data_IF_499368152171
#
_entry.id   IF_499368152171
#
_cell.length_a   1.000
_cell.length_b   1.000
_cell.length_c   1.000
_cell.angle_alpha   90.00
_cell.angle_beta   90.00
_cell.angle_gamma   90.00
#
_symmetry.space_group_name_H-M   'P 1'
#
loop_
_entity.id
_entity.type
_entity.pdbx_description
1 polymer ?
#
# COMPACT_ATOMS: atom_id res chain seq x y z
N UNK A 1 17.32 -60.22 75.78
CA UNK A 1 16.20 -60.42 74.79
C UNK A 1 15.63 -59.34 74.62
N UNK A 2 16.02 -58.50 73.05
CA UNK A 2 14.83 -57.66 72.74
C UNK A 2 13.98 -56.73 73.34
N UNK A 3 14.97 -55.33 73.03
CA UNK A 3 14.28 -54.27 73.08
C UNK A 3 14.11 -53.71 71.53
N UNK A 4 13.07 -53.70 71.15
CA UNK A 4 12.87 -52.76 70.51
C UNK A 4 12.76 -51.40 70.23
N UNK A 5 13.49 -50.60 69.22
CA UNK A 5 13.56 -49.12 69.18
C UNK A 5 13.03 -48.48 67.62
N UNK A 6 12.10 -48.35 67.95
CA UNK A 6 11.50 -48.16 66.38
C UNK A 6 12.20 -46.36 66.21
N UNK A 7 12.35 -46.16 65.50
CA UNK A 7 12.69 -44.64 64.77
C UNK A 7 10.95 -44.34 63.77
N UNK A 8 10.11 -42.98 64.06
CA UNK A 8 9.27 -43.10 63.23
C UNK A 8 9.83 -42.69 62.55
N UNK A 9 9.21 -42.83 60.87
CA UNK A 9 9.08 -42.82 59.59
C UNK A 9 7.93 -41.54 59.53
N UNK A 10 8.42 -40.24 59.42
CA UNK A 10 7.44 -39.30 59.53
C UNK A 10 7.98 -38.68 58.11
N UNK A 11 8.51 -39.13 57.27
CA UNK A 11 9.21 -38.31 56.35
C UNK A 11 8.81 -39.10 54.85
N UNK A 12 8.16 -40.19 54.73
CA UNK A 12 7.64 -40.59 53.33
C UNK A 12 6.20 -40.13 53.05
N UNK A 13 5.79 -39.85 53.76
CA UNK A 13 4.37 -39.23 53.38
C UNK A 13 4.23 -37.41 53.19
N UNK A 14 5.37 -36.93 54.05
CA UNK A 14 5.15 -35.60 53.32
C UNK A 14 6.01 -34.85 52.04
N UNK A 15 6.99 -35.63 51.59
CA UNK A 15 7.52 -35.56 50.09
C UNK A 15 6.39 -36.01 49.23
N UNK A 16 6.12 -37.08 49.36
CA UNK A 16 5.08 -37.65 48.38
C UNK A 16 3.58 -36.82 48.28
N UNK A 17 3.20 -36.41 49.13
CA UNK A 17 2.00 -35.27 49.61
C UNK A 17 2.50 -33.35 49.07
N UNK A 18 3.94 -33.20 49.47
CA UNK A 18 4.19 -32.28 48.27
C UNK A 18 4.71 -32.55 46.88
N UNK A 19 5.24 -33.62 46.82
CA UNK A 19 5.31 -33.93 44.84
C UNK A 19 4.27 -33.80 44.15
N UNK A 20 2.82 -33.87 44.83
CA UNK A 20 1.70 -33.99 44.34
C UNK A 20 1.24 -32.86 43.94
N UNK A 21 1.31 -32.21 45.42
CA UNK A 21 1.00 -30.66 45.80
C UNK A 21 1.52 -29.87 44.55
N UNK A 22 3.04 -30.26 44.27
CA UNK A 22 3.96 -29.39 42.89
C UNK A 22 2.87 -29.87 41.80
N UNK A 23 2.87 -30.91 41.74
CA UNK A 23 2.43 -31.51 40.05
C UNK A 23 0.62 -30.81 39.59
N UNK A 24 0.15 -30.29 41.12
CA UNK A 24 -1.11 -29.65 40.85
C UNK A 24 -1.00 -28.31 40.84
N UNK A 25 0.07 -27.48 41.12
CA UNK A 25 0.13 -26.39 41.02
C UNK A 25 0.42 -26.15 39.52
N UNK A 26 1.89 -26.92 39.03
CA UNK A 26 2.19 -26.59 37.72
C UNK A 26 0.96 -26.84 36.87
N UNK A 27 -0.10 -27.91 36.53
CA UNK A 27 -1.09 -28.38 35.75
C UNK A 27 -2.17 -27.32 35.97
N UNK A 28 -2.06 -26.70 36.75
CA UNK A 28 -2.59 -25.41 36.99
C UNK A 28 -2.43 -24.32 36.54
N UNK A 29 -0.96 -24.00 36.73
CA UNK A 29 -0.21 -23.16 35.66
C UNK A 29 -0.52 -23.10 33.99
N UNK A 30 -0.02 -24.47 33.78
CA UNK A 30 0.17 -24.88 32.30
C UNK A 30 -1.90 -24.36 31.93
N UNK A 31 -2.68 -25.27 32.66
CA UNK A 31 -3.79 -25.00 32.19
C UNK A 31 -4.32 -23.90 32.28
N UNK A 32 -3.73 -22.45 33.19
CA UNK A 32 -3.83 -20.96 32.79
C UNK A 32 -3.37 -20.42 31.52
N UNK A 33 -1.91 -21.39 31.20
CA UNK A 33 -1.59 -20.56 29.99
C UNK A 33 -1.83 -20.98 28.82
N UNK A 34 -2.80 -22.00 28.61
CA UNK A 34 -3.72 -22.30 27.68
C UNK A 34 -4.72 -21.21 27.12
N UNK A 35 -5.15 -20.56 28.04
CA UNK A 35 -6.05 -19.79 27.77
C UNK A 35 -6.22 -18.50 27.82
N UNK A 36 -5.00 -17.61 27.29
CA UNK A 36 -4.30 -16.60 27.37
C UNK A 36 -3.81 -16.41 26.27
N UNK A 37 -3.72 -17.62 24.95
CA UNK A 37 -3.12 -17.67 23.29
C UNK A 37 -4.18 -17.43 22.57
N UNK A 38 -5.78 -17.51 22.85
CA UNK A 38 -7.07 -17.66 21.85
C UNK A 38 -6.95 -16.35 20.99
N UNK A 39 -6.91 -14.97 21.77
CA UNK A 39 -6.81 -13.47 21.16
C UNK A 39 -5.93 -13.21 19.91
N UNK A 40 -5.00 -13.68 19.88
CA UNK A 40 -3.42 -13.13 19.23
C UNK A 40 -3.51 -14.00 17.95
N UNK A 41 -4.71 -15.19 17.91
CA UNK A 41 -5.10 -15.97 16.41
C UNK A 41 -6.19 -15.28 15.65
N UNK A 42 -6.67 -13.96 15.99
CA UNK A 42 -7.45 -13.27 14.74
C UNK A 42 -6.77 -12.23 14.03
N UNK A 43 -5.50 -12.00 14.40
CA UNK A 43 -4.52 -10.81 13.95
C UNK A 43 -3.78 -11.37 12.82
N UNK A 44 -3.69 -12.97 12.63
CA UNK A 44 -2.69 -13.50 12.11
C UNK A 44 -3.71 -14.34 10.88
N UNK A 45 -5.17 -13.53 10.60
CA UNK A 45 -5.96 -14.10 9.25
C UNK A 45 -5.66 -13.00 8.08
N UNK A 46 -4.60 -13.93 7.69
CA UNK A 46 -4.54 -13.07 6.36
C UNK A 46 -5.07 -13.29 5.43
N UNK A 47 -5.40 -11.91 5.30
CA UNK A 47 -6.97 -11.96 4.17
C UNK A 47 -6.20 -12.99 2.60
N UNK A 48 -6.66 -13.47 1.89
CA UNK A 48 -5.87 -14.32 1.06
C UNK A 48 -5.06 -12.70 0.22
N UNK A 49 -4.09 -13.17 -0.17
CA UNK A 49 -3.72 -12.01 -0.57
C UNK A 49 -4.59 -12.33 -2.32
N UNK A 50 -5.54 -11.49 -2.79
CA UNK A 50 -6.34 -11.03 -3.78
C UNK A 50 -4.79 -11.09 -5.15
N UNK A 51 -4.53 -12.29 -5.37
CA UNK A 51 -3.88 -12.54 -6.09
C UNK A 51 -3.77 -11.80 -7.83
N UNK A 52 -3.15 -10.35 -7.70
CA UNK A 52 -3.14 -9.67 -8.42
C UNK A 52 -2.44 -10.31 -9.79
N UNK A 53 -3.45 -10.97 -10.91
CA UNK A 53 -2.11 -11.21 -11.87
C UNK A 53 -2.54 -10.17 -12.79
N UNK A 54 -1.27 -9.18 -12.82
CA UNK A 54 -1.10 -8.30 -13.23
C UNK A 54 -1.01 -8.37 -15.48
N UNK A 55 -2.36 -8.17 -15.22
CA UNK A 55 -1.80 -8.88 -17.11
C UNK A 55 -2.31 -6.86 -17.40
N UNK A 56 -1.11 -5.96 -17.98
CA UNK A 56 -0.92 -4.76 -18.42
C UNK A 56 -2.07 -4.36 -19.53
N UNK A 57 -3.59 -4.71 -19.34
CA UNK A 57 -4.66 -4.49 -19.92
C UNK A 57 -5.71 -3.87 -19.58
N UNK A 58 -5.72 -3.57 -18.21
CA UNK A 58 -7.09 -3.17 -17.59
C UNK A 58 -7.13 -2.11 -17.36
N UNK A 59 -6.04 -1.09 -18.25
CA UNK A 59 -5.74 0.27 -17.88
C UNK A 59 -6.97 0.63 -18.28
N UNK A 60 -8.11 1.60 -17.61
CA UNK A 60 -9.56 2.32 -17.72
C UNK A 60 -10.69 1.44 -18.91
N UNK A 61 -11.00 0.37 -18.12
CA UNK A 61 -12.53 0.32 -18.07
C UNK A 61 -13.67 0.58 -17.42
N UNK A 62 -14.24 1.35 -18.23
CA UNK A 62 -15.83 1.74 -18.01
C UNK A 62 -16.86 1.05 -18.02
N UNK A 63 -17.76 1.09 -17.19
CA UNK A 63 -18.58 -0.38 -16.84
C UNK A 63 -20.13 0.02 -17.59
N UNK A 64 -20.55 -0.46 -18.51
CA UNK A 64 -22.11 0.09 -19.67
C UNK A 64 -22.52 0.16 -18.33
N UNK A 65 -23.36 1.62 -18.93
CA UNK A 65 -24.60 2.11 -17.54
C UNK A 65 -25.49 0.93 -17.74
N UNK A 66 -26.01 -0.12 -18.74
CA UNK A 66 -27.45 -0.55 -19.17
C UNK A 66 -26.68 -2.10 -18.57
N UNK A 67 -25.72 -2.79 -18.77
CA UNK A 67 -25.59 -4.24 -18.22
C UNK A 67 -24.50 -4.43 -17.54
N UNK A 68 -23.28 -3.40 -17.01
CA UNK A 68 -22.45 -3.44 -16.20
C UNK A 68 -21.56 -4.27 -16.32
N UNK A 69 -21.25 -4.63 -17.62
CA UNK A 69 -19.95 -5.95 -18.51
C UNK A 69 -18.97 -4.25 -18.25
N UNK A 70 -18.30 -4.93 -18.43
CA UNK A 70 -16.88 -3.81 -18.91
C UNK A 70 -17.26 -3.69 -20.49
N UNK A 71 -16.24 -2.38 -20.46
CA UNK A 71 -16.04 -1.52 -21.98
C UNK A 71 -15.23 -1.75 -22.58
N UNK A 72 -14.86 -1.90 -23.81
CA UNK A 72 -13.39 -1.64 -24.61
C UNK A 72 -13.50 -0.45 -25.56
N UNK A 73 -12.60 0.74 -25.43
CA UNK A 73 -12.29 1.74 -26.05
C UNK A 73 -11.90 1.19 -27.53
N UNK A 74 -12.57 1.76 -28.29
CA UNK A 74 -12.36 1.62 -30.09
C UNK A 74 -11.77 2.88 -30.73
N UNK A 75 -11.70 4.00 -30.14
CA UNK A 75 -11.34 5.28 -30.36
C UNK A 75 -10.50 6.10 -29.31
N UNK A 76 -9.81 7.12 -29.93
CA UNK A 76 -9.64 7.91 -28.52
C UNK A 76 -8.49 9.19 -29.19
N UNK A 77 -9.20 10.07 -28.58
CA UNK A 77 -8.84 10.87 -29.53
C UNK A 77 -8.45 12.50 -28.11
N UNK A 78 -7.11 13.12 -28.55
CA UNK A 78 -7.08 14.12 -27.06
C UNK A 78 -7.39 15.55 -27.69
N UNK A 79 -8.09 16.21 -26.85
CA UNK A 79 -9.28 17.54 -27.25
C UNK A 79 -8.49 18.48 -26.95
N UNK A 80 -7.87 18.27 -25.23
CA UNK A 80 -6.74 19.39 -24.61
C UNK A 80 -5.80 18.14 -24.22
N UNK A 81 -4.67 19.50 -23.56
CA UNK A 81 -3.87 18.65 -22.87
C UNK A 81 -4.29 17.98 -21.23
N UNK A 82 -4.93 18.17 -21.19
CA UNK A 82 -5.77 17.98 -19.95
C UNK A 82 -7.21 16.85 -20.27
N UNK A 83 -7.72 16.88 -21.39
CA UNK A 83 -8.97 16.20 -21.52
C UNK A 83 -8.41 15.25 -22.99
N UNK A 84 -9.18 13.95 -22.83
CA UNK A 84 -9.03 12.48 -23.73
C UNK A 84 -10.68 12.53 -23.68
N UNK A 85 -11.11 12.25 -25.17
CA UNK A 85 -11.77 11.30 -25.55
C UNK A 85 -12.49 10.37 -25.90
N UNK A 86 -13.01 8.77 -25.47
CA UNK A 86 -12.92 8.14 -25.62
C UNK A 86 -14.25 7.12 -26.37
N UNK A 87 -14.11 6.57 -27.22
CA UNK A 87 -15.73 6.09 -27.37
C UNK A 87 -15.42 4.49 -27.29
N UNK A 88 -15.95 3.86 -26.55
CA UNK A 88 -16.66 2.73 -25.47
C UNK A 88 -17.28 2.01 -26.07
N UNK A 89 -16.86 0.62 -26.22
CA UNK A 89 -18.40 -0.07 -26.80
C UNK A 89 -18.37 -1.29 -25.77
N UNK A 90 -19.31 -1.62 -25.68
CA UNK A 90 -19.99 -2.87 -24.30
C UNK A 90 -19.45 -4.28 -25.18
N UNK A 91 -18.36 -5.02 -24.51
CA UNK A 91 -17.91 -6.49 -24.77
C UNK A 91 -19.76 -7.45 -24.90
N UNK A 92 -20.40 -7.43 -24.08
CA UNK A 92 -21.77 -7.95 -24.16
C UNK A 92 -22.21 -7.53 -25.37
N UNK A 93 -22.26 -8.77 -26.30
CA UNK A 93 -22.83 -9.07 -28.00
C UNK A 93 -23.90 -8.38 -27.88
N UNK A 94 -25.20 -8.38 -26.88
CA UNK A 94 -26.70 -8.80 -26.71
C UNK A 94 -26.44 -7.39 -25.83
N UNK A 95 -25.84 -6.62 -25.58
CA UNK A 95 -26.30 -5.04 -25.18
C UNK A 95 -25.64 -4.11 -26.21
N UNK A 96 -24.51 -4.36 -27.12
CA UNK A 96 -24.10 -3.67 -28.00
C UNK A 96 -23.77 -2.37 -27.84
N UNK A 97 -23.73 -1.77 -26.40
CA UNK A 97 -24.00 -0.30 -26.53
C UNK A 97 -22.56 0.37 -26.40
N UNK A 98 -22.37 1.58 -27.27
CA UNK A 98 -21.89 2.28 -27.43
C UNK A 98 -21.61 3.57 -27.38
N UNK A 99 -20.85 3.86 -26.44
CA UNK A 99 -20.90 5.55 -25.60
C UNK A 99 -19.74 5.98 -26.34
N UNK A 100 -19.92 7.70 -25.59
CA UNK A 100 -18.59 8.41 -25.43
C UNK A 100 -18.56 8.91 -24.31
N UNK A 101 -16.96 8.72 -23.87
CA UNK A 101 -16.56 9.05 -22.20
C UNK A 101 -15.56 10.12 -22.47
N UNK A 102 -15.53 11.50 -21.57
CA UNK A 102 -14.54 12.80 -21.51
C UNK A 102 -13.91 12.11 -20.41
N UNK A 103 -11.97 11.87 -20.53
CA UNK A 103 -11.48 11.60 -19.22
C UNK A 103 -10.54 13.30 -18.96
N UNK A 104 -10.97 13.44 -17.81
CA UNK A 104 -10.11 14.97 -17.76
C UNK A 104 -9.31 14.74 -16.29
N UNK A 105 -8.15 15.65 -16.39
CA UNK A 105 -7.03 15.22 -15.34
C UNK A 105 -7.85 16.92 -14.52
N UNK A 106 -8.40 16.81 -13.48
CA UNK A 106 -9.02 17.51 -12.64
C UNK A 106 -8.06 18.21 -11.40
N UNK A 107 -7.34 17.19 -11.08
CA UNK A 107 -6.63 18.02 -9.38
C UNK A 107 -5.03 17.62 -9.67
N UNK A 108 -3.84 17.86 -9.32
CA UNK A 108 -2.77 17.46 -8.29
C UNK A 108 -2.87 17.00 -7.33
N UNK A 109 -2.93 15.36 -7.52
CA UNK A 109 -2.52 14.91 -5.80
C UNK A 109 -1.11 14.47 -5.67
N UNK A 110 0.02 14.47 -6.17
CA UNK A 110 1.57 14.65 -5.89
C UNK A 110 1.59 15.76 -6.59
N UNK A 111 2.64 16.49 -6.70
CA UNK A 111 3.70 17.21 -8.08
C UNK A 111 4.70 16.98 -8.62
N UNK A 112 4.52 16.76 -10.16
CA UNK A 112 5.64 16.21 -11.39
C UNK A 112 6.85 16.78 -10.87
N UNK A 113 7.63 16.04 -11.25
CA UNK A 113 9.27 16.31 -10.72
C UNK A 113 9.85 17.08 -11.91
N UNK A 114 8.72 17.15 -13.16
CA UNK A 114 8.86 17.76 -14.28
C UNK A 114 7.91 18.70 -15.18
N UNK A 115 7.83 19.97 -13.92
CA UNK A 115 6.16 20.32 -14.54
C UNK A 115 6.29 21.07 -15.79
N UNK A 116 5.25 21.32 -16.58
CA UNK A 116 5.44 21.66 -17.64
C UNK A 116 4.34 23.19 -17.20
N UNK A 117 5.44 24.73 -17.52
CA UNK A 117 4.74 25.49 -16.57
C UNK A 117 3.48 25.92 -18.13
N UNK A 118 3.14 25.38 -19.01
CA UNK A 118 1.83 25.86 -19.71
C UNK A 118 0.54 25.19 -19.36
N UNK A 119 0.97 24.36 -18.49
CA UNK A 119 -0.03 23.19 -17.26
C UNK A 119 -0.50 23.74 -16.42
N UNK A 120 -1.09 24.32 -16.09
CA UNK A 120 -1.72 24.67 -14.82
C UNK A 120 -3.10 23.79 -13.87
N UNK A 121 -2.52 22.99 -13.19
CA UNK A 121 -3.74 22.47 -12.25
C UNK A 121 -3.71 22.70 -10.59
N UNK A 122 -5.00 22.87 -10.37
CA UNK A 122 -5.15 22.66 -8.41
C UNK A 122 -4.66 21.51 -8.15
N UNK A 123 -3.93 22.27 -7.13
CA UNK A 123 -3.73 21.08 -5.86
C UNK A 123 -4.63 20.78 -5.03
N UNK A 124 -4.61 19.30 -4.66
CA UNK A 124 -6.10 18.61 -4.04
C UNK A 124 -5.94 19.52 -2.46
N UNK A 125 -6.76 19.06 -1.90
CA UNK A 125 -7.05 20.42 -0.25
C UNK A 125 -6.35 19.38 0.80
N UNK A 126 -5.32 17.62 0.87
CA UNK A 126 -5.16 16.97 1.18
C UNK A 126 -3.56 17.44 1.42
N UNK A 127 -3.32 18.30 0.15
CA UNK A 127 -1.83 18.66 0.05
C UNK A 127 -1.22 20.11 0.79
N UNK A 128 -0.78 19.77 1.99
CA UNK A 128 0.04 20.67 2.85
C UNK A 128 0.76 21.53 2.43
N UNK A 129 0.78 22.72 1.65
CA UNK A 129 1.38 23.45 0.87
C UNK A 129 2.91 23.63 2.10
N UNK A 130 2.09 23.85 2.87
CA UNK A 130 3.74 24.07 3.74
C UNK A 130 4.59 23.08 4.77
N UNK A 131 4.05 21.76 4.52
CA UNK A 131 4.78 20.95 4.73
C UNK A 131 5.24 20.25 3.97
N UNK A 132 4.93 20.41 2.51
CA UNK A 132 5.83 19.92 1.10
C UNK A 132 6.93 21.38 1.07
N UNK A 133 6.71 22.46 1.80
CA UNK A 133 7.81 23.88 1.76
C UNK A 133 8.97 23.16 2.56
N UNK A 134 8.88 22.88 3.56
CA UNK A 134 9.60 22.36 4.76
C UNK A 134 10.38 21.17 4.78
N UNK A 135 9.75 20.23 3.69
CA UNK A 135 10.44 19.16 3.73
C UNK A 135 11.56 19.85 2.01
N UNK A 136 11.00 20.44 0.99
CA UNK A 136 11.92 20.63 0.29
C UNK A 136 13.04 21.63 0.90
N UNK A 137 13.02 22.30 2.15
CA UNK A 137 13.82 23.09 2.49
C UNK A 137 14.67 22.36 3.28
N UNK A 138 14.22 21.03 4.00
CA UNK A 138 15.35 20.47 4.78
C UNK A 138 16.13 18.89 3.79
N UNK A 139 15.44 18.88 2.35
CA UNK A 139 16.12 17.96 1.67
C UNK A 139 17.25 18.18 1.42
N UNK A 140 18.08 17.18 1.30
CA UNK A 140 19.76 17.42 0.98
C UNK A 140 19.64 16.94 -0.74
N UNK A 141 20.29 17.45 -1.54
CA UNK A 141 20.77 17.13 -2.78
C UNK A 141 21.69 16.45 -3.25
N UNK A 142 21.22 15.21 -3.71
CA UNK A 142 21.61 14.34 -4.41
C UNK A 142 21.78 14.29 -5.85
N UNK A 143 23.22 13.43 -6.60
CA UNK A 143 23.26 13.89 -7.64
C UNK A 143 22.56 12.64 -8.48
N UNK A 144 21.80 13.50 -9.29
CA UNK A 144 20.92 12.20 -10.36
C UNK A 144 20.53 12.78 -11.70
N UNK A 145 20.90 11.81 -13.17
CA UNK A 145 20.91 12.36 -14.16
C UNK A 145 19.39 11.72 -14.73
N UNK A 146 18.76 12.06 -15.02
CA UNK A 146 17.19 11.71 -16.08
C UNK A 146 18.01 11.35 -17.61
N UNK A 147 17.54 10.38 -17.34
CA UNK A 147 17.11 9.09 -18.80
C UNK A 147 15.90 9.24 -20.17
N UNK A 148 14.81 9.94 -19.28
CA UNK A 148 13.28 9.58 -19.86
C UNK A 148 12.60 11.49 -20.39
N UNK A 149 13.48 12.02 -19.72
CA UNK A 149 12.85 13.25 -19.68
C UNK A 149 13.96 14.18 -20.20
N UNK A 150 13.72 15.03 -20.69
CA UNK A 150 14.79 15.81 -20.93
C UNK A 150 14.36 16.97 -20.03
N UNK A 151 15.51 17.96 -19.54
CA UNK A 151 15.15 18.96 -18.63
C UNK A 151 14.67 20.39 -19.11
N UNK A 152 13.69 20.34 -18.59
CA UNK A 152 12.66 21.40 -18.95
C UNK A 152 12.91 22.90 -18.09
N UNK A 153 13.59 22.24 -17.08
CA UNK A 153 14.78 23.27 -16.55
C UNK A 153 15.76 23.84 -16.88
N UNK A 154 15.98 23.70 -18.07
CA UNK A 154 17.37 24.26 -18.69
C UNK A 154 17.65 25.97 -18.30
N UNK A 155 18.08 26.29 -17.65
CA UNK A 155 18.47 27.46 -17.50
C UNK A 155 18.22 27.95 -18.44
N UNK A 156 17.25 29.46 -18.68
CA UNK A 156 17.71 30.13 -19.94
C UNK A 156 18.68 30.90 -20.28
N UNK A 157 19.55 30.68 -19.68
CA UNK A 157 21.04 31.52 -19.71
C UNK A 157 22.18 30.15 -20.52
N UNK A 158 22.06 29.41 -20.57
CA UNK A 158 22.69 28.08 -21.42
C UNK A 158 23.02 28.56 -22.70
N UNK A 159 22.26 29.24 -22.92
CA UNK A 159 22.94 29.60 -24.73
C UNK A 159 23.54 31.04 -24.57
N UNK A 160 24.19 30.75 -25.53
CA UNK A 160 25.33 32.03 -25.55
C UNK A 160 26.27 32.84 -25.22
N UNK A 161 27.00 32.10 -24.31
CA UNK A 161 28.79 32.30 -24.07
C UNK A 161 29.62 31.95 -25.56
N UNK A 162 29.50 32.49 -26.45
CA UNK A 162 30.25 31.94 -27.59
C UNK A 162 30.98 33.94 -27.44
N UNK A 163 32.91 33.60 -27.66
CA UNK A 163 33.30 34.61 -27.33
C UNK A 163 33.25 34.97 -28.80
N UNK A 164 32.61 36.68 -29.32
CA UNK A 164 32.49 37.32 -30.37
C UNK A 164 33.58 36.83 -31.64
N UNK A 165 33.25 36.71 -32.84
CA UNK A 165 34.11 36.75 -33.72
C UNK A 165 34.67 37.93 -34.40
N UNK A 166 35.91 38.61 -34.00
CA UNK A 166 37.24 39.51 -34.57
C UNK A 166 36.24 39.83 -35.65
#
# INVERSE_FOLDING_TARGET
MAGNFQFPDRHSQSVAAALVASKRLNEAADKARAGEGVSAQRCNQSVPAKQWKGTNKEAMRLQCPHCKHPCVIRTSEQITVLTRQSVYCCVNAECGHTFVANTEIVRTLSPSATPDPSVNLPLSTHVRRDMLRAQLDHAASAEHVTSNTAPVTADLFMQQGGPPPD
#
